data_IF_806210441841
#
_entry.id   IF_806210441841
#
_cell.length_a   1.000
_cell.length_b   1.000
_cell.length_c   1.000
_cell.angle_alpha   90.00
_cell.angle_beta   90.00
_cell.angle_gamma   90.00
#
_symmetry.space_group_name_H-M   'P 1'
#
loop_
_entity.id
_entity.type
_entity.pdbx_description
1 polymer ?
#
# COMPACT_ATOMS: atom_id res chain seq x y z
N UNK A 1 12.26 10.83 -16.50
CA UNK A 1 12.27 9.86 -15.84
C UNK A 1 11.61 8.84 -16.45
N UNK A 2 12.33 7.56 -16.78
CA UNK A 2 11.65 5.99 -17.04
C UNK A 2 10.74 5.62 -15.97
N UNK A 3 9.78 5.76 -16.40
CA UNK A 3 8.14 5.12 -15.31
C UNK A 3 9.48 3.13 -15.53
N UNK A 4 9.00 2.88 -13.88
CA UNK A 4 9.31 2.08 -13.34
C UNK A 4 7.93 0.95 -13.76
N UNK A 5 8.22 -0.22 -14.09
CA UNK A 5 6.80 -0.75 -14.52
C UNK A 5 6.34 -1.67 -12.95
N UNK A 6 5.01 -2.18 -12.76
CA UNK A 6 5.25 -2.77 -12.12
C UNK A 6 5.39 -3.90 -11.57
N UNK A 7 5.91 -5.08 -12.32
CA UNK A 7 6.65 -6.49 -11.73
C UNK A 7 7.98 -6.06 -11.70
N UNK A 8 9.01 -4.40 -12.05
CA UNK A 8 10.49 -4.28 -11.95
C UNK A 8 10.21 -4.06 -10.08
N UNK A 9 9.41 -2.72 -10.23
CA UNK A 9 9.10 -2.75 -8.71
C UNK A 9 8.68 -3.51 -7.93
N UNK A 10 8.34 -4.58 -8.15
CA UNK A 10 7.65 -5.89 -7.17
C UNK A 10 8.63 -7.24 -6.82
N UNK A 11 9.45 -6.51 -8.02
CA UNK A 11 11.05 -7.86 -7.93
C UNK A 11 11.89 -7.14 -6.93
N UNK A 12 11.92 -5.61 -7.11
CA UNK A 12 12.90 -4.89 -6.23
C UNK A 12 12.43 -4.69 -4.52
N UNK A 13 11.02 -5.09 -4.30
CA UNK A 13 10.43 -4.86 -2.78
C UNK A 13 10.60 -6.39 -2.16
N UNK A 14 10.01 -7.44 -3.29
CA UNK A 14 9.94 -8.72 -3.01
C UNK A 14 11.43 -9.54 -2.61
N UNK A 15 12.39 -8.73 -2.32
CA UNK A 15 14.00 -9.35 -2.31
C UNK A 15 13.85 -8.26 -0.93
N UNK A 16 13.17 -8.35 -0.25
CA UNK A 16 13.17 -7.84 1.37
C UNK A 16 12.35 -7.98 1.96
N UNK A 17 12.70 -8.05 3.54
CA UNK A 17 11.60 -9.09 4.65
C UNK A 17 10.06 -8.44 3.99
N UNK A 18 9.51 -8.99 4.42
CA UNK A 18 7.95 -8.88 4.01
C UNK A 18 7.08 -8.23 4.71
N UNK A 19 8.11 -7.87 6.24
CA UNK A 19 7.53 -7.24 7.50
C UNK A 19 8.44 -6.02 7.61
N UNK A 20 7.98 -4.86 8.04
CA UNK A 20 8.96 -3.72 7.35
C UNK A 20 8.85 -2.71 8.43
N UNK A 21 9.70 -2.06 8.97
CA UNK A 21 9.61 -1.00 9.70
C UNK A 21 8.56 0.00 9.14
N UNK A 22 7.52 0.83 9.77
CA UNK A 22 7.05 2.05 8.99
C UNK A 22 7.24 2.75 8.38
N UNK A 23 8.57 3.33 8.53
CA UNK A 23 9.16 4.23 6.93
C UNK A 23 9.63 3.56 5.86
N UNK A 24 10.02 2.37 5.72
CA UNK A 24 10.23 1.60 4.29
C UNK A 24 8.78 1.23 3.48
N UNK A 25 7.87 1.16 4.66
CA UNK A 25 6.47 0.62 4.10
C UNK A 25 5.83 1.94 3.40
N UNK A 26 6.03 3.09 4.34
CA UNK A 26 5.49 4.28 3.78
C UNK A 26 6.39 4.52 2.36
N UNK A 27 7.86 4.11 2.14
CA UNK A 27 8.47 4.56 1.13
C UNK A 27 7.82 3.33 0.00
N UNK A 28 7.31 2.33 0.37
CA UNK A 28 7.21 1.17 -0.96
C UNK A 28 5.90 1.98 -0.98
N UNK A 29 4.46 2.58 -0.57
CA UNK A 29 3.34 3.36 -0.70
C UNK A 29 3.63 4.48 -1.63
N UNK A 30 4.80 5.27 -1.32
CA UNK A 30 5.03 6.07 -2.42
C UNK A 30 5.94 5.60 -3.28
N UNK A 31 6.64 4.87 -4.01
CA UNK A 31 7.01 4.28 -5.25
C UNK A 31 5.43 3.68 -5.69
N UNK A 32 4.89 2.83 -5.11
CA UNK A 32 3.66 2.43 -5.79
C UNK A 32 2.79 3.53 -6.60
N UNK A 33 2.41 4.55 -5.32
CA UNK A 33 1.96 5.55 -6.13
C UNK A 33 2.44 6.45 -7.49
N UNK A 34 3.72 6.56 -7.39
CA UNK A 34 4.50 6.71 -8.59
C UNK A 34 4.71 6.12 -9.88
N UNK A 35 3.93 5.33 -10.10
CA UNK A 35 3.62 4.16 -11.03
C UNK A 35 2.50 5.07 -12.15
N UNK A 36 3.14 4.59 -13.29
CA UNK A 36 1.97 5.41 -14.37
C UNK A 36 0.55 4.70 -14.61
N UNK A 37 -0.58 4.85 -14.53
CA UNK A 37 -2.03 3.96 -15.09
C UNK A 37 -2.15 3.21 -15.79
N UNK A 38 -1.22 3.61 -16.57
CA UNK A 38 -1.54 2.43 -18.27
C UNK A 38 -0.80 1.55 -17.94
N UNK A 39 1.00 1.73 -17.34
CA UNK A 39 1.76 0.57 -16.89
C UNK A 39 1.02 -0.69 -15.79
N UNK A 40 0.50 0.12 -14.96
CA UNK A 40 -0.39 -0.56 -13.93
C UNK A 40 -1.59 -1.22 -14.73
N UNK A 41 -2.45 -0.79 -15.99
CA UNK A 41 -3.45 -1.23 -16.32
C UNK A 41 -3.09 -2.59 -17.71
N UNK A 42 -1.43 -2.52 -17.50
CA UNK A 42 -0.96 -3.95 -18.64
C UNK A 42 -0.56 -4.67 -17.25
N UNK A 43 0.08 -4.52 -16.45
CA UNK A 43 0.29 -5.27 -15.26
C UNK A 43 0.24 -5.65 -14.15
N UNK A 44 -1.77 -5.78 -13.81
CA UNK A 44 -2.31 -5.56 -12.87
C UNK A 44 -1.87 -6.45 -11.83
N UNK A 45 -1.51 -7.78 -12.31
CA UNK A 45 -1.03 -8.90 -10.88
C UNK A 45 -0.07 -8.53 -10.32
N UNK A 46 1.18 -7.59 -11.04
CA UNK A 46 2.70 -7.12 -9.96
C UNK A 46 1.83 -6.23 -9.51
N UNK A 47 1.02 -5.35 -9.72
CA UNK A 47 0.60 -4.13 -8.71
C UNK A 47 0.05 -4.65 -7.65
N UNK A 48 -1.24 -5.62 -7.81
CA UNK A 48 -2.11 -6.24 -7.02
C UNK A 48 -1.12 -6.87 -6.09
N UNK A 49 -0.24 -7.38 -6.00
CA UNK A 49 1.04 -8.29 -5.17
C UNK A 49 1.84 -6.95 -4.55
N UNK A 50 1.92 -5.90 -4.73
CA UNK A 50 2.56 -4.49 -4.40
C UNK A 50 1.35 -4.16 -3.35
N UNK A 51 0.42 -3.94 -3.40
CA UNK A 51 -0.66 -3.64 -2.44
C UNK A 51 -0.83 -4.49 -1.10
N UNK A 52 -0.84 -6.42 -1.60
CA UNK A 52 -1.03 -7.47 -0.67
C UNK A 52 0.54 -7.16 -0.14
N UNK A 53 1.69 -6.82 -0.67
CA UNK A 53 3.01 -6.67 0.34
C UNK A 53 3.21 -5.76 1.20
N UNK A 54 2.56 -4.64 0.77
CA UNK A 54 2.26 -3.66 1.55
C UNK A 54 0.98 -3.94 3.23
N UNK A 55 -0.22 -4.32 2.33
CA UNK A 55 -1.10 -4.54 3.24
C UNK A 55 -0.52 -5.57 3.97
N UNK A 56 0.46 -6.79 3.78
CA UNK A 56 1.06 -7.77 5.02
C UNK A 56 1.97 -7.18 5.89
N UNK A 57 2.53 -6.25 5.36
CA UNK A 57 3.79 -5.61 6.28
C UNK A 57 3.19 -4.64 7.70
N UNK A 58 1.85 -3.74 7.10
CA UNK A 58 1.05 -2.73 7.70
C UNK A 58 0.23 -3.73 8.83
N UNK A 59 -0.46 -4.71 8.50
CA UNK A 59 -0.92 -5.74 9.56
C UNK A 59 -0.26 -6.31 10.74
N UNK A 60 1.06 -6.70 10.18
CA UNK A 60 2.42 -7.57 10.95
C UNK A 60 2.76 -6.17 11.74
N UNK A 61 3.32 -5.34 11.86
CA UNK A 61 4.04 -4.32 12.32
C UNK A 61 3.58 -2.83 12.11
N UNK A 62 3.31 -2.59 10.55
CA UNK A 62 2.92 -0.93 10.62
C UNK A 62 1.68 -0.64 10.94
N UNK A 63 0.71 -1.08 11.68
CA UNK A 63 -0.23 -0.87 12.64
C UNK A 63 -0.02 -0.97 13.80
N UNK A 64 1.52 -0.93 14.83
CA UNK A 64 1.60 -0.86 15.81
C UNK A 64 2.50 0.37 15.90
N UNK A 65 3.04 0.69 14.91
CA UNK A 65 4.46 1.96 14.96
C UNK A 65 3.71 3.15 14.25
N UNK A 66 2.25 3.12 13.61
CA UNK A 66 2.23 4.37 12.71
C UNK A 66 1.70 5.09 13.48
N UNK A 67 2.01 6.32 13.80
CA UNK A 67 1.44 7.63 14.06
C UNK A 67 0.46 8.24 13.39
N UNK A 68 -0.33 9.28 14.01
CA UNK A 68 -1.08 10.20 13.60
C UNK A 68 -0.58 10.82 12.50
N UNK A 69 0.87 11.07 11.98
CA UNK A 69 1.30 12.10 11.04
C UNK A 69 1.61 10.97 9.69
N UNK A 70 1.55 9.47 10.41
CA UNK A 70 1.41 8.64 8.94
C UNK A 70 0.12 7.85 8.97
N UNK A 71 -0.50 8.15 9.56
CA UNK A 71 -2.54 7.55 9.31
C UNK A 71 -2.69 7.98 7.71
N UNK A 72 -2.70 9.48 7.45
CA UNK A 72 -2.45 10.50 6.29
C UNK A 72 -2.07 9.55 5.10
N UNK A 73 -0.81 8.69 5.38
CA UNK A 73 -0.45 8.51 3.98
C UNK A 73 -0.90 7.07 3.46
N UNK A 74 -1.18 5.90 4.73
CA UNK A 74 -1.82 4.48 4.67
C UNK A 74 -3.36 4.76 4.24
N UNK A 75 -4.09 5.83 5.30
CA UNK A 75 -5.63 5.84 4.89
C UNK A 75 -5.45 6.77 3.42
N UNK A 76 -4.52 7.76 3.04
CA UNK A 76 -4.44 8.30 1.83
C UNK A 76 -4.15 7.46 0.47
N UNK A 77 -3.50 6.42 0.91
CA UNK A 77 -3.04 5.40 0.06
C UNK A 77 -4.32 4.51 -0.17
N UNK A 78 -5.22 4.07 0.79
CA UNK A 78 -6.45 3.26 0.66
C UNK A 78 -7.34 4.61 -0.35
N UNK A 79 -7.75 5.76 -0.14
CA UNK A 79 -8.47 6.33 -1.13
C UNK A 79 -8.43 6.25 -2.44
N UNK A 80 -6.36 6.58 -2.69
CA UNK A 80 -6.07 6.30 -4.08
C UNK A 80 -6.35 5.10 -4.45
N UNK A 81 -6.09 3.96 -4.05
CA UNK A 81 -6.25 2.93 -4.84
C UNK A 81 -8.33 2.54 -5.07
N UNK A 82 -9.19 3.43 -4.02
CA UNK A 82 -10.72 3.40 -4.51
C UNK A 82 -10.54 4.36 -5.85
N UNK A 83 -9.93 5.02 -5.83
CA UNK A 83 -10.26 6.21 -7.17
C UNK A 83 -9.62 5.40 -8.11
N UNK A 84 -8.25 4.63 -8.48
CA UNK A 84 -8.08 3.89 -9.27
C UNK A 84 -9.07 2.40 -9.66
N UNK A 85 -9.49 2.16 -8.80
CA UNK A 85 -10.67 1.35 -9.21
C UNK A 85 -11.59 1.40 -10.19
N UNK A 86 -12.17 2.66 -9.88
CA UNK A 86 -13.31 3.48 -10.21
C UNK A 86 -12.40 3.44 -12.31
N UNK A 87 -11.33 4.04 -12.29
CA UNK A 87 -10.95 4.24 -13.12
C UNK A 87 -10.39 2.84 -14.08
N UNK A 88 -9.84 2.04 -13.62
CA UNK A 88 -9.42 0.37 -14.13
C UNK A 88 -10.23 -0.21 -14.18
N UNK A 89 -11.65 -0.40 -13.42
CA UNK A 89 -12.63 -0.87 -13.47
C UNK A 89 -12.20 -2.60 -12.41
N UNK A 90 -11.50 -2.30 -12.00
CA UNK A 90 -10.92 -3.44 -11.31
C UNK A 90 -11.08 -3.65 -9.32
N UNK A 91 -11.45 -4.68 -8.46
CA UNK A 91 -10.98 -4.13 -7.10
C UNK A 91 -10.05 -4.23 -6.82
N UNK A 92 -9.35 -3.59 -6.45
CA UNK A 92 -8.08 -3.24 -5.72
C UNK A 92 -8.48 -3.12 -4.14
N UNK A 93 -8.99 -1.99 -3.71
CA UNK A 93 -9.17 -2.12 -2.24
C UNK A 93 -9.40 -3.09 -1.56
N UNK A 94 -9.98 -4.14 -2.03
CA UNK A 94 -10.29 -5.44 -1.26
C UNK A 94 -8.88 -6.12 -0.84
N UNK A 95 -7.55 -5.74 -1.43
CA UNK A 95 -6.64 -5.94 -1.28
C UNK A 95 -5.93 -5.07 -0.03
N UNK A 96 -6.39 -4.19 0.46
CA UNK A 96 -5.96 -3.20 1.20
C UNK A 96 -6.66 -3.60 2.50
N UNK A 97 -6.96 -3.97 2.77
CA UNK A 97 -7.94 -4.07 4.70
C UNK A 97 -6.79 -3.50 5.53
N UNK A 98 -7.74 -3.07 6.34
CA UNK A 98 -6.71 -2.10 7.18
C UNK A 98 -5.95 -0.95 7.67
N UNK A 99 -5.59 -0.99 5.81
CA UNK A 99 -4.77 0.46 5.25
C UNK A 99 -5.71 1.73 5.64
N UNK A 100 -6.98 1.48 5.61
CA UNK A 100 -8.15 3.05 6.04
C UNK A 100 -8.12 3.13 7.37
N UNK A 101 -8.18 2.34 8.29
CA UNK A 101 -7.94 2.51 9.72
C UNK A 101 -6.91 3.83 10.48
N UNK A 102 -7.63 4.46 11.16
CA UNK A 102 -7.33 5.61 12.03
C UNK A 102 -6.30 4.75 13.34
N UNK A 103 -5.46 6.05 14.12
CA UNK A 103 -4.92 5.82 15.26
C UNK A 103 -5.73 5.39 16.10
N UNK A 104 -6.84 6.59 15.87
CA UNK A 104 -7.96 6.40 17.06
C UNK A 104 -8.89 5.26 17.03
N UNK A 105 -9.35 5.05 15.74
CA UNK A 105 -9.74 3.51 15.34
C UNK A 105 -9.37 2.39 16.31
N UNK A 106 -7.82 2.53 15.90
CA UNK A 106 -6.71 0.92 16.41
C UNK A 106 -7.04 0.83 17.52
N UNK A 107 -6.69 2.57 18.33
CA UNK A 107 -6.68 2.37 20.20
C UNK A 107 -8.30 1.96 20.25
N UNK A 108 -9.19 2.19 19.66
CA UNK A 108 -10.69 1.72 20.31
C UNK A 108 -10.70 -0.12 19.90
N UNK A 109 -10.36 -0.37 19.04
CA UNK A 109 -10.44 -1.92 18.66
C UNK A 109 -9.30 -2.63 19.42
N UNK A 110 -7.91 -2.24 19.80
CA UNK A 110 -6.87 -3.01 20.11
C UNK A 110 -6.27 -1.79 21.44
N UNK A 111 -7.06 -1.92 22.73
CA UNK A 111 -6.49 -1.12 23.21
C UNK A 111 -5.31 -1.91 24.22
N UNK A 112 -3.95 -0.90 24.34
CA UNK A 112 -3.10 -1.33 24.60
C UNK A 112 -2.86 -1.14 26.63
#
# INVERSE_FOLDING_TARGET
MTAIAPGKLLAYWAARPTVMPMQEELSLIRDIRALDTADIAEDLASFVSLIELVQRSHASNGIFEMTEADEVHTAGFFQWLKSLERTLCVPLAMHADGLQLTCAELQKRMPR
#
